data_IF_981418813559
#
_entry.id   IF_981418813559
#
_cell.length_a   1.000
_cell.length_b   1.000
_cell.length_c   1.000
_cell.angle_alpha   90.00
_cell.angle_beta   90.00
_cell.angle_gamma   90.00
#
_symmetry.space_group_name_H-M   'P 1'
#
loop_
_entity.id
_entity.type
_entity.pdbx_description
1 polymer ?
#
# COMPACT_ATOMS: atom_id res chain seq x y z
N UNK A 1 -5.45 -75.72 39.55
CA UNK A 1 -6.29 -75.58 38.84
C UNK A 1 -6.20 -73.92 38.77
N UNK A 2 -5.20 -73.43 37.96
CA UNK A 2 -5.07 -72.09 37.14
C UNK A 2 -3.27 -72.78 36.22
N UNK A 3 -3.81 -72.39 35.01
CA UNK A 3 -2.35 -72.52 34.22
C UNK A 3 -2.75 -71.51 32.83
N UNK A 4 -1.32 -70.66 32.87
CA UNK A 4 -1.18 -69.99 31.88
C UNK A 4 -1.26 -70.11 29.82
N UNK A 5 -1.34 -69.35 29.12
CA UNK A 5 -0.32 -69.38 28.19
C UNK A 5 -1.56 -68.26 26.70
N UNK A 6 -0.10 -67.21 26.72
CA UNK A 6 -0.30 -66.85 25.34
C UNK A 6 0.19 -67.06 24.25
N UNK A 7 -0.18 -67.04 23.04
CA UNK A 7 0.92 -67.16 22.01
C UNK A 7 -0.25 -66.56 20.58
N UNK A 8 0.44 -65.68 20.09
CA UNK A 8 0.77 -65.85 18.81
C UNK A 8 -0.04 -65.12 17.47
N UNK A 9 0.10 -64.69 17.03
CA UNK A 9 0.07 -63.86 15.56
C UNK A 9 -0.31 -64.49 14.04
N UNK A 10 0.27 -63.29 13.30
CA UNK A 10 -0.40 -63.48 11.94
C UNK A 10 -1.43 -63.41 11.22
N UNK A 11 -1.87 -62.38 10.04
CA UNK A 11 -1.79 -62.25 8.45
C UNK A 11 -3.04 -63.35 8.20
N UNK A 12 -4.03 -61.97 7.88
CA UNK A 12 -4.97 -62.21 6.46
C UNK A 12 -4.85 -61.32 5.34
N UNK A 13 -3.99 -61.86 4.43
CA UNK A 13 -4.16 -61.30 2.98
C UNK A 13 -5.26 -61.59 2.29
N UNK A 14 -6.06 -60.76 1.95
CA UNK A 14 -7.15 -61.04 0.86
C UNK A 14 -6.23 -60.66 -0.37
N UNK A 15 -6.16 -61.53 -1.22
CA UNK A 15 -5.64 -61.81 -2.84
C UNK A 15 -6.87 -62.12 -3.25
N UNK A 16 -7.38 -61.04 -3.85
CA UNK A 16 -8.26 -61.56 -5.23
C UNK A 16 -7.69 -61.05 -6.78
N UNK A 17 -7.41 -62.17 -7.21
CA UNK A 17 -6.99 -62.20 -8.81
C UNK A 17 -8.36 -62.09 -9.52
N UNK A 18 -8.04 -61.58 -10.78
CA UNK A 18 -8.88 -61.39 -11.82
C UNK A 18 -9.62 -60.37 -12.12
N UNK A 19 -9.62 -60.03 -13.54
CA UNK A 19 -9.38 -60.04 -14.73
C UNK A 19 -8.53 -58.98 -15.33
N UNK A 20 -7.70 -59.18 -16.10
CA UNK A 20 -7.23 -58.14 -16.83
C UNK A 20 -7.95 -58.25 -18.47
N UNK A 21 -8.62 -56.93 -18.79
CA UNK A 21 -8.90 -56.64 -20.27
C UNK A 21 -8.34 -55.00 -20.40
N UNK A 22 -7.48 -55.09 -21.52
CA UNK A 22 -6.84 -53.50 -22.03
C UNK A 22 -7.72 -52.34 -21.86
N UNK A 23 -7.75 -51.51 -21.32
CA UNK A 23 -7.73 -49.64 -21.59
C UNK A 23 -6.75 -48.99 -21.80
N UNK A 24 -5.68 -48.24 -22.76
CA UNK A 24 -4.74 -47.74 -22.25
C UNK A 24 -4.23 -47.11 -21.29
N UNK A 25 -3.19 -46.73 -20.94
CA UNK A 25 -2.63 -46.14 -20.75
C UNK A 25 -2.69 -44.86 -21.06
N UNK A 26 -3.90 -43.34 -19.54
CA UNK A 26 -3.90 -42.16 -19.87
C UNK A 26 -2.96 -42.14 -18.42
N UNK A 27 -2.01 -41.13 -18.98
CA UNK A 27 -1.51 -40.27 -17.85
C UNK A 27 -2.32 -39.67 -16.72
N UNK A 28 -2.53 -40.93 -16.04
CA UNK A 28 -2.72 -39.69 -14.69
C UNK A 28 -1.73 -39.12 -13.69
N UNK A 29 -1.77 -38.04 -13.65
CA UNK A 29 -0.59 -37.39 -12.31
C UNK A 29 -1.26 -37.92 -10.69
N UNK A 30 -0.18 -38.47 -10.75
CA UNK A 30 -0.49 -39.15 -9.25
C UNK A 30 -0.19 -37.22 -8.40
N UNK A 31 -1.35 -37.33 -7.54
CA UNK A 31 -1.97 -35.87 -6.99
C UNK A 31 -1.04 -36.55 -5.38
N UNK A 32 0.76 -35.96 -5.39
CA UNK A 32 0.96 -36.27 -4.25
C UNK A 32 0.95 -35.17 -3.04
N UNK A 33 -0.15 -35.37 -1.78
CA UNK A 33 -0.57 -34.18 -0.86
C UNK A 33 0.56 -33.80 -0.22
N UNK A 34 1.34 -32.90 -0.60
CA UNK A 34 2.67 -32.31 0.21
C UNK A 34 1.85 -31.37 0.95
N UNK A 35 1.91 -31.60 1.85
CA UNK A 35 1.65 -31.00 3.41
C UNK A 35 2.80 -29.84 3.46
N UNK A 36 2.69 -28.61 2.39
CA UNK A 36 3.46 -27.52 2.62
C UNK A 36 2.97 -26.77 4.14
N UNK A 37 4.23 -27.20 5.20
CA UNK A 37 4.55 -25.80 5.96
C UNK A 37 4.34 -24.81 5.42
N UNK A 38 3.48 -23.50 6.42
CA UNK A 38 3.11 -22.42 5.69
C UNK A 38 4.25 -21.55 5.25
N UNK A 39 4.62 -21.74 4.24
CA UNK A 39 5.40 -20.39 3.42
C UNK A 39 5.53 -19.41 3.98
N UNK A 40 6.15 -18.74 4.46
CA UNK A 40 5.46 -16.55 4.64
C UNK A 40 5.50 -16.11 3.75
N UNK A 41 4.30 -16.00 2.92
CA UNK A 41 3.78 -15.76 1.78
C UNK A 41 3.85 -14.04 1.58
N UNK A 42 5.26 -13.19 1.18
CA UNK A 42 5.46 -11.89 1.02
C UNK A 42 3.84 -11.75 0.32
N UNK A 43 3.19 -10.71 1.15
CA UNK A 43 1.91 -9.57 0.96
C UNK A 43 2.27 -8.83 0.04
N UNK A 44 3.67 -8.45 -0.16
CA UNK A 44 3.78 -7.82 -1.69
C UNK A 44 5.03 -8.64 -1.92
N UNK A 45 4.45 -8.14 -3.96
CA UNK A 45 5.39 -9.05 -4.26
C UNK A 45 6.00 -7.85 -5.74
N UNK A 46 7.70 -7.55 -5.62
CA UNK A 46 7.46 -6.57 -6.91
C UNK A 46 6.91 -7.71 -8.17
N UNK A 47 6.29 -6.58 -9.30
CA UNK A 47 6.30 -7.36 -10.62
C UNK A 47 7.08 -6.93 -11.82
N UNK A 48 7.02 -5.42 -11.57
CA UNK A 48 7.66 -4.71 -12.47
C UNK A 48 8.34 -3.48 -12.07
N UNK A 49 10.17 -3.11 -12.55
CA UNK A 49 10.64 -2.16 -12.13
C UNK A 49 10.95 -1.51 -13.56
N UNK A 50 11.02 -0.27 -14.31
CA UNK A 50 11.24 0.45 -15.25
C UNK A 50 13.09 0.50 -14.97
N UNK A 51 13.38 0.43 -14.45
CA UNK A 51 15.02 1.19 -14.30
C UNK A 51 15.36 -0.52 -14.75
N UNK A 52 14.81 -1.58 -14.80
CA UNK A 52 15.65 -2.88 -15.00
C UNK A 52 15.21 -3.33 -16.45
N UNK A 53 14.27 -2.66 -16.97
CA UNK A 53 13.78 -3.34 -18.40
C UNK A 53 12.64 -2.32 -18.94
N UNK A 54 12.14 -2.01 -20.22
CA UNK A 54 11.37 -1.69 -20.79
C UNK A 54 10.06 -2.36 -20.77
N UNK A 55 10.08 -3.86 -20.43
CA UNK A 55 9.11 -4.52 -20.81
C UNK A 55 9.26 -5.69 -20.11
N UNK A 56 8.35 -6.34 -19.94
CA UNK A 56 8.89 -7.51 -19.01
C UNK A 56 7.06 -8.38 -19.24
N UNK A 57 7.31 -9.72 -19.32
CA UNK A 57 6.21 -10.50 -18.76
C UNK A 57 6.18 -11.07 -17.56
N UNK A 58 5.32 -11.44 -16.89
CA UNK A 58 4.99 -12.43 -15.77
C UNK A 58 3.93 -13.14 -15.15
N UNK A 59 3.79 -13.89 -15.16
CA UNK A 59 2.60 -14.95 -14.15
C UNK A 59 2.29 -14.21 -12.96
N UNK A 60 1.37 -14.06 -12.47
CA UNK A 60 0.81 -13.73 -11.33
C UNK A 60 -0.56 -14.36 -11.12
N UNK A 61 -1.13 -14.87 -9.93
CA UNK A 61 -2.52 -14.58 -9.83
C UNK A 61 -3.22 -13.35 -9.15
N UNK A 62 -3.87 -12.70 -10.00
CA UNK A 62 -4.61 -11.28 -10.02
C UNK A 62 -6.35 -11.32 -9.13
N UNK A 63 -6.83 -12.72 -9.42
CA UNK A 63 -7.96 -12.83 -9.05
C UNK A 63 -8.13 -13.66 -7.85
N UNK A 64 -7.41 -14.33 -7.40
CA UNK A 64 -7.19 -14.97 -5.90
C UNK A 64 -8.24 -16.73 -6.50
N UNK A 65 -7.96 -17.54 -7.85
CA UNK A 65 -8.35 -18.52 -7.91
C UNK A 65 -7.07 -19.60 -8.19
N UNK A 66 -6.13 -18.98 -7.48
CA UNK A 66 -4.81 -19.85 -7.56
C UNK A 66 -4.66 -20.19 -9.51
N UNK A 67 -5.09 -19.72 -10.08
CA UNK A 67 -4.49 -19.55 -12.10
C UNK A 67 -3.79 -18.46 -11.98
N UNK A 68 -2.83 -18.45 -12.57
CA UNK A 68 -2.03 -17.19 -12.92
C UNK A 68 -2.44 -16.77 -14.59
N UNK A 69 -2.56 -15.13 -14.02
CA UNK A 69 -2.42 -14.50 -15.50
C UNK A 69 -1.04 -14.40 -15.73
N UNK A 70 -0.89 -14.42 -17.07
CA UNK A 70 -0.30 -13.61 -18.34
C UNK A 70 -0.32 -12.19 -17.78
N UNK A 71 0.68 -11.45 -17.07
CA UNK A 71 0.78 -9.90 -17.02
C UNK A 71 1.78 -9.41 -18.02
N UNK A 72 2.10 -8.66 -18.89
CA UNK A 72 2.60 -7.94 -19.45
C UNK A 72 2.62 -6.68 -19.58
N UNK A 73 3.73 -6.33 -18.98
CA UNK A 73 4.38 -4.39 -19.23
C UNK A 73 5.19 -4.13 -20.02
N UNK A 74 4.49 -3.20 -20.67
CA UNK A 74 5.50 -2.25 -21.78
C UNK A 74 5.66 -0.81 -21.68
N UNK A 75 6.54 -0.15 -21.86
CA UNK A 75 6.98 1.32 -21.62
C UNK A 75 7.45 2.12 -22.84
N UNK A 76 6.88 2.86 -23.42
CA UNK A 76 7.36 4.05 -24.30
C UNK A 76 7.66 5.06 -23.88
N UNK A 77 9.06 5.46 -24.37
CA UNK A 77 9.52 6.81 -24.09
C UNK A 77 9.52 7.72 -24.90
N UNK A 78 9.39 9.03 -24.07
CA UNK A 78 8.75 10.45 -25.18
C UNK A 78 10.17 10.85 -25.00
N UNK A 79 9.73 12.27 -25.32
CA UNK A 79 11.18 13.65 -24.91
C UNK A 79 11.68 13.43 -23.60
N UNK A 80 13.26 13.87 -23.24
CA UNK A 80 13.68 13.35 -22.23
C UNK A 80 13.85 12.24 -21.55
N UNK A 81 13.67 11.43 -22.04
CA UNK A 81 13.56 10.14 -21.39
C UNK A 81 12.20 9.80 -20.14
N UNK A 82 11.50 10.40 -20.34
CA UNK A 82 9.93 10.86 -19.88
C UNK A 82 9.12 9.71 -20.47
N UNK A 83 8.39 8.32 -19.56
CA UNK A 83 7.70 7.44 -20.21
C UNK A 83 6.36 7.94 -20.54
N UNK A 84 6.31 8.41 -21.76
CA UNK A 84 5.28 8.72 -22.55
C UNK A 84 4.02 7.61 -22.49
N UNK A 85 4.16 6.19 -22.05
CA UNK A 85 2.79 5.20 -22.38
C UNK A 85 3.62 4.00 -21.48
N UNK A 86 2.84 3.59 -20.69
CA UNK A 86 2.92 2.66 -19.46
C UNK A 86 1.56 1.86 -20.26
N UNK A 87 2.03 0.38 -20.56
CA UNK A 87 0.46 -0.29 -21.04
C UNK A 87 0.40 -1.62 -20.20
N UNK A 88 -0.41 -2.22 -19.50
CA UNK A 88 -0.66 -3.62 -18.89
C UNK A 88 -1.56 -4.14 -19.45
N UNK A 89 -1.07 -5.48 -20.35
CA UNK A 89 -2.04 -6.15 -20.66
C UNK A 89 -2.30 -7.28 -20.11
N UNK A 90 -3.39 -7.99 -19.68
CA UNK A 90 -3.39 -9.33 -19.23
C UNK A 90 -4.26 -10.34 -19.81
N UNK A 91 -3.74 -11.39 -20.22
CA UNK A 91 -3.84 -12.74 -21.06
C UNK A 91 -4.26 -11.89 -22.47
N UNK A 92 -3.12 -11.04 -22.96
CA UNK A 92 -3.20 -10.41 -24.30
C UNK A 92 -4.17 -8.66 -24.36
N UNK A 93 -5.23 -9.00 -23.16
CA UNK A 93 -6.25 -7.90 -23.43
C UNK A 93 -5.44 -6.49 -22.65
N UNK A 94 -5.39 -5.65 -23.29
CA UNK A 94 -5.23 -4.28 -22.65
C UNK A 94 -5.92 -3.84 -21.55
N UNK A 95 -5.34 -3.69 -20.33
CA UNK A 95 -5.87 -4.38 -19.24
C UNK A 95 -6.10 -2.57 -18.86
N UNK A 96 -4.64 -1.99 -19.06
CA UNK A 96 -4.62 -0.48 -18.11
C UNK A 96 -3.57 0.07 -19.08
N UNK A 97 -3.70 1.64 -19.52
CA UNK A 97 -2.52 2.25 -20.05
C UNK A 97 -2.69 3.47 -19.38
N UNK A 98 -1.48 3.94 -18.92
CA UNK A 98 -1.22 4.83 -18.25
C UNK A 98 -0.53 5.85 -18.91
N UNK A 99 -0.19 7.54 -19.02
CA UNK A 99 0.20 8.06 -20.39
C UNK A 99 1.11 9.53 -19.31
N UNK A 100 2.08 9.87 -19.52
CA UNK A 100 2.96 10.92 -19.26
C UNK A 100 3.27 10.55 -17.93
N UNK A 101 3.60 9.70 -17.80
CA UNK A 101 4.76 9.30 -16.47
C UNK A 101 5.84 10.05 -16.14
N UNK A 102 6.34 9.84 -14.85
CA UNK A 102 7.71 10.31 -14.67
C UNK A 102 8.52 9.01 -15.47
N UNK A 103 9.91 9.52 -14.80
CA UNK A 103 11.54 8.73 -15.29
C UNK A 103 11.03 7.12 -15.37
N UNK A 104 10.81 6.43 -13.86
CA UNK A 104 10.93 5.48 -13.33
C UNK A 104 9.16 4.45 -13.26
N UNK A 105 8.65 3.68 -13.57
CA UNK A 105 7.39 3.61 -12.81
C UNK A 105 7.50 1.88 -11.78
N UNK A 106 7.09 1.35 -11.24
CA UNK A 106 7.30 0.34 -10.54
C UNK A 106 5.90 -0.40 -10.00
N UNK A 107 5.97 -1.76 -10.77
CA UNK A 107 4.53 -2.44 -9.91
C UNK A 107 5.04 -2.96 -9.20
N UNK A 108 4.11 -3.74 -8.04
CA UNK A 108 3.59 -4.37 -7.00
C UNK A 108 2.39 -5.14 -7.36
N UNK A 109 2.17 -6.19 -6.61
CA UNK A 109 0.92 -7.33 -6.22
C UNK A 109 0.98 -6.41 -4.93
N UNK A 110 0.27 -6.92 -4.20
CA UNK A 110 -0.25 -7.10 -3.30
C UNK A 110 -1.28 -7.74 -3.02
N UNK A 111 -0.82 -8.60 -1.74
CA UNK A 111 -1.89 -9.82 -1.09
C UNK A 111 -2.42 -9.62 -0.30
N UNK A 112 -3.98 -8.99 0.02
CA UNK A 112 -4.49 -8.35 1.20
C UNK A 112 -5.11 -10.06 1.83
N UNK A 113 -5.77 -10.85 1.33
CA UNK A 113 -5.92 -12.20 1.32
C UNK A 113 -6.13 -13.34 0.23
N UNK A 114 -6.36 -14.38 0.08
CA UNK A 114 -6.37 -14.90 -0.63
C UNK A 114 -7.21 -14.58 -2.03
N UNK A 115 -8.19 -13.92 -1.54
CA UNK A 115 -8.94 -13.45 -2.94
C UNK A 115 -9.14 -11.78 -2.89
N UNK A 116 -7.86 -10.92 -2.28
CA UNK A 116 -8.02 -9.56 -2.60
C UNK A 116 -6.66 -9.17 -2.66
N UNK A 117 -6.74 -9.42 -4.29
CA UNK A 117 -5.59 -8.86 -4.92
C UNK A 117 -5.31 -7.68 -5.66
N UNK A 118 -4.10 -7.05 -5.33
CA UNK A 118 -3.93 -5.84 -5.90
C UNK A 118 -2.83 -5.51 -6.76
N UNK A 119 -3.03 -4.50 -7.34
CA UNK A 119 -1.77 -3.98 -8.25
C UNK A 119 -1.21 -2.63 -7.87
N UNK A 120 -0.54 -2.31 -7.16
CA UNK A 120 0.03 -1.35 -6.79
C UNK A 120 1.12 -0.04 -7.70
N UNK A 121 0.84 0.31 -8.42
CA UNK A 121 1.45 1.47 -9.46
C UNK A 121 2.02 2.55 -9.18
N UNK A 122 3.14 2.76 -8.99
CA UNK A 122 4.05 4.20 -8.20
C UNK A 122 5.02 4.65 -9.67
N UNK A 123 5.05 5.63 -10.30
CA UNK A 123 6.06 6.27 -10.91
C UNK A 123 6.92 7.11 -9.53
N UNK A 124 8.00 8.02 -10.53
CA UNK A 124 8.75 8.82 -9.86
C UNK A 124 9.45 9.89 -11.31
N UNK A 125 9.45 10.97 -10.70
CA UNK A 125 9.65 12.08 -11.39
C UNK A 125 10.82 13.10 -10.33
N UNK A 126 11.35 14.03 -11.36
CA UNK A 126 13.20 14.44 -11.24
C UNK A 126 13.13 14.87 -9.54
N UNK A 127 11.39 15.42 -8.91
CA UNK A 127 11.75 15.96 -7.54
C UNK A 127 11.22 14.83 -6.74
N UNK A 128 10.91 13.77 -6.83
CA UNK A 128 10.34 12.90 -6.34
C UNK A 128 8.90 12.47 -5.49
N UNK A 129 7.82 13.22 -6.70
CA UNK A 129 7.07 13.60 -6.57
C UNK A 129 6.11 12.44 -7.83
N UNK A 130 5.30 11.71 -7.59
CA UNK A 130 5.11 11.16 -8.57
C UNK A 130 3.87 11.42 -9.34
N UNK A 131 3.34 11.03 -10.63
CA UNK A 131 2.34 11.48 -11.27
C UNK A 131 1.12 10.10 -11.17
N UNK A 132 1.41 9.31 -10.99
CA UNK A 132 0.73 8.20 -10.25
C UNK A 132 1.34 7.24 -9.11
N UNK A 133 0.56 7.29 -7.86
CA UNK A 133 0.60 6.36 -6.80
C UNK A 133 -0.70 5.57 -6.15
N UNK A 134 -0.92 4.88 -7.11
CA UNK A 134 -3.00 3.95 -6.83
C UNK A 134 -2.14 2.89 -6.71
N UNK A 135 -3.47 2.37 -6.35
CA UNK A 135 -4.02 0.85 -6.10
C UNK A 135 -5.00 0.48 -6.94
N UNK A 136 -4.91 -0.64 -8.04
CA UNK A 136 -5.57 -1.08 -8.89
C UNK A 136 -6.55 -2.61 -8.62
N UNK A 137 -7.43 -2.94 -8.71
CA UNK A 137 -8.16 -3.90 -8.98
C UNK A 137 -8.11 -4.93 -10.25
N UNK A 138 -7.98 -6.25 -10.68
CA UNK A 138 -8.26 -6.26 -11.87
C UNK A 138 -9.82 -7.13 -12.05
N UNK A 139 -10.35 -6.66 -12.76
CA UNK A 139 -11.75 -7.03 -12.93
C UNK A 139 -12.02 -7.86 -14.38
N UNK A 140 -11.86 -8.96 -13.80
CA UNK A 140 -12.39 -10.28 -14.96
C UNK A 140 -13.66 -10.21 -15.82
N UNK A 141 -14.06 -9.33 -15.79
CA UNK A 141 -15.49 -8.98 -16.43
C UNK A 141 -15.14 -8.11 -17.71
N UNK A 142 -14.65 -6.73 -17.07
CA UNK A 142 -14.47 -6.07 -17.86
C UNK A 142 -13.02 -6.16 -18.55
N UNK A 143 -12.21 -6.95 -18.53
CA UNK A 143 -10.81 -6.92 -18.48
C UNK A 143 -10.10 -6.13 -18.15
N UNK A 144 -10.27 -5.21 -17.46
CA UNK A 144 -9.32 -3.82 -16.59
C UNK A 144 -9.19 -3.80 -15.60
N UNK A 145 -7.95 -3.10 -15.55
CA UNK A 145 -7.23 -2.96 -13.80
C UNK A 145 -8.26 -1.78 -13.41
N UNK A 146 -8.84 -1.76 -12.68
CA UNK A 146 -10.36 -0.80 -11.79
C UNK A 146 -9.39 0.53 -10.65
N UNK A 147 -9.12 1.33 -10.80
CA UNK A 147 -8.54 2.09 -9.82
C UNK A 147 -9.51 1.81 -8.61
N UNK A 148 -8.80 1.66 -8.01
CA UNK A 148 -9.32 1.50 -6.28
C UNK A 148 -9.34 2.07 -5.16
N UNK A 149 -7.80 2.44 -5.27
CA UNK A 149 -7.12 3.82 -4.49
C UNK A 149 -6.29 4.87 -5.05
N UNK A 150 -6.51 6.07 -4.93
CA UNK A 150 -5.21 6.95 -5.35
C UNK A 150 -4.86 7.51 -4.12
N UNK A 151 -3.67 7.52 -3.87
CA UNK A 151 -2.59 7.63 -2.45
C UNK A 151 -2.62 9.29 -2.20
N UNK A 152 -2.18 10.09 -1.63
CA UNK A 152 -2.29 11.78 -1.32
C UNK A 152 -1.24 11.90 -1.72
N UNK A 153 -0.31 11.26 -2.04
CA UNK A 153 1.44 11.37 -2.80
C UNK A 153 0.64 12.63 -4.02
N UNK A 154 -0.25 12.29 -4.78
CA UNK A 154 -1.30 12.83 -6.38
C UNK A 154 -1.87 13.45 -5.51
N UNK A 155 -3.04 13.77 -4.82
CA UNK A 155 -4.28 14.01 -4.30
C UNK A 155 -3.89 15.46 -3.40
N UNK A 156 -2.40 16.11 -3.19
CA UNK A 156 -2.42 17.39 -2.40
C UNK A 156 -2.37 18.68 -3.02
N UNK A 157 -3.03 19.55 -2.73
CA UNK A 157 -2.55 20.60 -3.49
C UNK A 157 -1.68 21.40 -3.43
N UNK A 158 -1.03 21.40 -4.94
CA UNK A 158 0.82 21.67 -5.02
C UNK A 158 0.70 23.02 -4.18
N UNK A 159 1.87 23.10 -3.92
CA UNK A 159 2.63 24.15 -3.11
C UNK A 159 2.06 24.21 -1.50
N UNK A 160 0.96 23.05 -1.11
CA UNK A 160 0.65 23.09 0.35
C UNK A 160 1.92 21.93 1.45
N UNK A 161 2.34 21.11 0.50
CA UNK A 161 2.79 20.32 1.09
C UNK A 161 3.85 19.19 0.03
N UNK A 162 4.31 18.59 0.40
CA UNK A 162 5.17 17.67 -0.36
C UNK A 162 4.92 15.95 0.47
N UNK A 163 4.72 15.64 -0.29
CA UNK A 163 4.27 14.21 0.50
C UNK A 163 4.79 12.94 -0.35
N UNK A 164 5.11 11.61 0.36
CA UNK A 164 5.41 10.56 -0.62
C UNK A 164 5.02 9.85 0.83
N UNK A 165 4.48 8.32 -0.42
CA UNK A 165 4.09 7.00 0.15
C UNK A 165 5.39 5.91 0.32
N UNK A 166 4.56 4.85 1.09
CA UNK A 166 5.39 3.43 1.12
C UNK A 166 4.03 2.53 1.86
N UNK A 167 3.60 1.73 0.28
CA UNK A 167 2.60 0.65 0.86
C UNK A 167 3.68 -0.59 1.31
N UNK A 168 2.61 -1.10 2.30
CA UNK A 168 2.57 -2.16 2.95
C UNK A 168 1.41 -2.88 3.34
N UNK A 169 1.01 -4.49 3.56
CA UNK A 169 -0.16 -5.04 3.78
C UNK A 169 0.93 -5.60 4.69
N UNK A 170 -0.26 -5.57 5.73
CA UNK A 170 -0.09 -6.34 7.07
C UNK A 170 -1.60 -6.94 7.56
N UNK A 171 -1.79 -7.86 8.06
CA UNK A 171 -3.24 -8.53 8.47
C UNK A 171 -4.09 -8.35 7.87
N UNK A 172 -4.38 -8.32 6.99
CA UNK A 172 -5.42 -7.91 5.55
C UNK A 172 -5.68 -6.71 6.08
N UNK A 173 -4.82 -5.69 6.54
CA UNK A 173 -4.97 -4.48 6.18
C UNK A 173 -3.94 -3.60 5.69
N UNK A 174 -4.28 -2.89 4.45
CA UNK A 174 -3.51 -2.14 3.38
C UNK A 174 -2.92 -0.78 4.61
N UNK A 175 -1.93 -0.98 4.99
CA UNK A 175 -0.87 -0.03 5.87
C UNK A 175 -0.24 1.07 5.01
N UNK A 176 -0.28 2.41 4.86
CA UNK A 176 0.33 3.04 4.15
C UNK A 176 0.75 4.37 5.20
N UNK A 177 2.36 4.12 4.74
CA UNK A 177 3.31 5.31 5.69
C UNK A 177 3.92 6.39 4.38
N UNK A 178 3.32 7.51 5.21
CA UNK A 178 3.27 8.42 4.31
C UNK A 178 4.77 9.39 5.05
N UNK A 179 5.51 10.31 4.37
CA UNK A 179 6.25 11.40 5.10
C UNK A 179 6.03 12.58 3.97
N UNK A 180 5.23 13.82 4.91
CA UNK A 180 5.36 14.74 4.48
C UNK A 180 6.26 15.91 4.56
N UNK A 181 6.57 16.87 4.21
CA UNK A 181 6.92 18.19 4.53
C UNK A 181 6.05 19.16 4.02
N UNK A 182 5.73 19.56 5.78
CA UNK A 182 4.79 20.28 5.94
C UNK A 182 5.24 21.69 5.58
N UNK A 183 4.53 22.81 5.33
CA UNK A 183 4.72 24.15 5.36
C UNK A 183 5.14 24.48 6.95
N UNK A 184 3.79 24.29 7.93
CA UNK A 184 4.07 24.60 9.68
C UNK A 184 5.44 23.73 10.49
N UNK A 185 5.77 22.26 9.60
CA UNK A 185 6.46 21.52 10.23
C UNK A 185 7.56 21.04 10.02
N UNK A 186 7.96 21.39 8.54
CA UNK A 186 9.00 19.99 8.09
C UNK A 186 8.57 19.32 8.08
N UNK A 187 9.83 18.16 7.58
CA UNK A 187 9.38 16.70 7.28
C UNK A 187 8.60 15.72 8.62
N UNK A 188 7.51 14.97 8.51
CA UNK A 188 6.85 14.52 9.15
C UNK A 188 6.61 13.20 8.79
N UNK A 189 6.21 11.82 9.63
CA UNK A 189 5.87 10.73 9.14
C UNK A 189 4.65 10.43 9.91
N UNK A 190 3.76 9.56 9.40
CA UNK A 190 2.50 9.02 9.85
C UNK A 190 2.18 7.57 8.84
N UNK A 191 1.09 6.89 9.50
CA UNK A 191 0.30 5.81 9.19
C UNK A 191 -0.90 5.86 8.89
N UNK A 192 -1.33 5.43 7.55
CA UNK A 192 -2.91 5.41 7.52
C UNK A 192 -3.34 3.84 7.23
N UNK A 193 -4.15 3.80 7.66
CA UNK A 193 -4.68 2.03 7.77
C UNK A 193 -5.66 2.21 6.74
N UNK A 194 -5.91 1.52 5.88
CA UNK A 194 -7.12 1.30 4.79
C UNK A 194 -8.14 0.08 5.01
N UNK A 195 -9.08 0.08 4.96
CA UNK A 195 -10.01 -1.29 4.96
C UNK A 195 -10.72 -1.06 3.22
N UNK A 196 -10.45 -2.09 2.50
CA UNK A 196 -11.15 -2.62 1.32
C UNK A 196 -12.84 -2.89 2.07
N UNK A 197 -13.58 -2.09 1.34
CA UNK A 197 -15.06 -1.86 1.29
C UNK A 197 -15.41 -1.56 -0.17
N UNK A 198 -17.22 -2.46 -0.46
CA UNK A 198 -17.43 -1.65 -1.62
C UNK A 198 -16.90 -1.80 -2.92
N UNK A 199 -16.09 -2.65 -3.14
CA UNK A 199 -14.91 -2.28 -4.20
C UNK A 199 -13.74 -0.98 -4.19
N UNK A 200 -13.82 -0.29 -2.76
CA UNK A 200 -13.02 0.55 -2.72
C UNK A 200 -11.54 0.42 -1.27
N UNK A 201 -10.91 1.48 -1.44
CA UNK A 201 -10.14 1.42 -0.43
C UNK A 201 -10.79 2.70 0.64
N UNK A 202 -11.21 2.62 2.15
CA UNK A 202 -11.32 3.72 2.62
C UNK A 202 -11.21 4.00 3.83
N UNK A 203 -10.35 4.93 4.08
CA UNK A 203 -9.51 5.07 4.99
C UNK A 203 -10.01 4.96 7.01
N UNK A 204 -9.76 3.79 7.21
CA UNK A 204 -10.13 3.37 8.57
C UNK A 204 -10.26 4.39 9.42
N UNK A 205 -9.17 5.23 9.45
CA UNK A 205 -9.39 6.59 10.30
C UNK A 205 -8.57 7.74 9.81
N UNK A 206 -9.34 9.03 9.42
CA UNK A 206 -8.50 9.73 8.75
C UNK A 206 -7.91 10.87 9.70
N UNK A 207 -7.72 10.60 11.22
CA UNK A 207 -6.76 10.82 12.24
C UNK A 207 -5.52 9.84 12.41
N UNK A 208 -4.10 10.21 12.30
CA UNK A 208 -3.31 9.55 12.26
C UNK A 208 -2.07 9.70 13.87
N UNK A 209 -1.77 8.97 14.28
CA UNK A 209 -0.61 10.25 15.48
C UNK A 209 0.98 9.99 14.18
N UNK A 210 1.47 11.41 14.60
CA UNK A 210 2.75 11.17 13.78
C UNK A 210 3.67 10.59 15.29
N UNK A 211 4.45 9.70 14.02
CA UNK A 211 5.49 8.56 14.79
C UNK A 211 6.90 9.05 14.91
N UNK A 212 7.35 10.16 13.79
CA UNK A 212 8.52 10.74 13.50
C UNK A 212 8.90 12.02 13.11
N UNK A 213 9.26 12.89 13.24
CA UNK A 213 9.27 14.43 12.87
C UNK A 213 11.15 14.50 12.75
N UNK A 214 11.42 15.14 11.81
CA UNK A 214 12.69 15.96 12.00
C UNK A 214 13.12 16.81 12.83
N UNK A 215 12.21 17.62 12.57
CA UNK A 215 12.37 18.63 14.13
C UNK A 215 12.45 18.39 15.33
N UNK A 216 13.66 18.99 16.17
CA UNK A 216 14.08 18.35 17.20
C UNK A 216 13.36 18.94 18.71
N UNK A 217 12.68 18.18 19.49
CA UNK A 217 12.30 18.48 20.43
C UNK A 217 11.15 19.55 20.48
N UNK A 218 10.07 20.51 20.73
CA UNK A 218 8.93 20.86 20.52
C UNK A 218 9.16 22.33 19.67
N UNK A 219 7.97 22.62 19.12
CA UNK A 219 8.34 23.80 17.91
C UNK A 219 8.05 24.88 19.02
N UNK A 220 8.78 26.39 18.95
CA UNK A 220 8.67 27.51 19.27
C UNK A 220 7.77 28.53 18.54
N UNK A 221 7.24 29.09 18.73
CA UNK A 221 5.84 29.88 18.30
C UNK A 221 6.61 30.76 17.58
N UNK A 222 6.56 31.49 16.74
CA UNK A 222 7.56 32.76 15.75
C UNK A 222 6.67 33.84 15.69
N UNK A 223 5.09 33.70 16.14
CA UNK A 223 4.50 34.58 16.03
C UNK A 223 3.36 34.54 16.87
N UNK A 224 2.22 35.01 17.42
CA UNK A 224 0.97 34.59 18.29
C UNK A 224 0.34 33.66 17.26
N UNK A 225 -0.27 32.61 17.62
CA UNK A 225 -0.77 31.31 17.14
C UNK A 225 -2.05 31.36 17.36
N UNK A 226 -3.17 30.80 16.99
CA UNK A 226 -4.84 30.28 17.04
C UNK A 226 -4.78 29.31 16.69
N UNK A 227 -4.98 28.23 17.70
CA UNK A 227 -5.35 27.02 17.40
C UNK A 227 -6.65 27.47 17.64
N UNK A 228 -7.34 25.57 16.51
CA UNK A 228 -8.67 25.23 16.53
C UNK A 228 -9.23 24.25 16.82
N UNK A 229 -10.83 23.84 17.82
CA UNK A 229 -10.82 22.86 18.16
C UNK A 229 -10.95 21.72 17.78
N UNK A 230 -11.20 21.89 16.03
CA UNK A 230 -11.42 20.54 14.94
C UNK A 230 -10.41 20.90 13.83
N UNK A 231 -9.88 19.92 13.20
CA UNK A 231 -9.27 20.57 11.84
C UNK A 231 -10.55 21.02 10.89
N UNK A 232 -10.28 22.18 10.18
CA UNK A 232 -10.98 22.41 8.92
C UNK A 232 -11.84 23.50 9.78
N UNK A 233 -12.14 23.83 10.68
CA UNK A 233 -13.36 24.77 11.38
C UNK A 233 -12.34 26.19 12.04
N UNK A 234 -13.24 27.28 11.97
CA UNK A 234 -12.33 28.07 12.33
C UNK A 234 -12.54 28.86 14.49
N UNK A 235 -13.38 27.88 14.54
CA UNK A 235 -14.32 27.96 16.05
C UNK A 235 -12.44 27.82 17.14
N UNK A 236 -11.89 28.44 17.45
CA UNK A 236 -10.85 29.10 18.23
C UNK A 236 -10.93 27.96 19.49
N UNK A 237 -10.33 26.94 19.55
CA UNK A 237 -9.20 26.56 21.18
C UNK A 237 -8.49 27.18 22.03
N UNK A 238 -7.41 28.04 21.59
CA UNK A 238 -6.18 28.99 22.23
C UNK A 238 -5.87 29.90 21.48
N UNK A 239 -5.32 30.55 21.84
CA UNK A 239 -4.24 31.51 21.58
C UNK A 239 -2.80 31.14 22.35
N UNK A 240 -1.59 30.98 21.85
CA UNK A 240 -0.17 31.07 22.37
C UNK A 240 0.43 32.47 21.95
N UNK A 241 1.38 32.98 22.30
CA UNK A 241 2.20 33.87 22.23
C UNK A 241 3.41 33.31 21.76
N UNK A 242 3.93 34.75 20.98
CA UNK A 242 5.40 34.35 20.20
C UNK A 242 6.62 34.09 21.12
N UNK A 243 7.57 33.10 21.20
CA UNK A 243 8.30 32.09 22.02
C UNK A 243 7.76 31.16 22.96
N UNK A 244 6.32 31.14 22.91
CA UNK A 244 5.82 29.66 23.17
C UNK A 244 6.41 28.29 22.79
N UNK A 245 6.29 27.59 23.29
CA UNK A 245 6.62 25.93 22.90
C UNK A 245 5.60 25.06 23.08
N UNK A 246 5.26 24.25 21.84
CA UNK A 246 3.94 23.40 22.09
C UNK A 246 4.97 21.80 21.26
N UNK A 247 3.99 21.30 21.33
CA UNK A 247 4.16 19.68 21.38
C UNK A 247 3.17 18.82 19.86
N UNK A 248 4.01 18.96 19.13
CA UNK A 248 3.26 18.00 17.70
C UNK A 248 2.66 16.47 17.87
N UNK A 249 1.57 16.38 17.45
CA UNK A 249 1.01 15.02 18.12
C UNK A 249 0.34 14.46 16.99
N UNK A 250 -0.79 14.75 16.35
CA UNK A 250 -1.56 13.96 15.25
C UNK A 250 -1.51 15.06 14.23
N UNK A 251 -1.62 13.85 13.12
CA UNK A 251 -2.11 14.97 11.56
C UNK A 251 -3.54 14.02 10.92
N UNK A 252 -4.43 14.94 10.54
CA UNK A 252 -5.62 14.54 10.22
C UNK A 252 -5.94 15.12 8.41
N UNK A 253 -6.77 13.72 7.86
CA UNK A 253 -6.92 14.66 6.47
C UNK A 253 -8.33 15.27 6.57
N UNK A 254 -9.08 16.39 5.90
CA UNK A 254 -9.98 16.90 5.53
C UNK A 254 -10.03 16.94 4.67
N UNK A 255 -11.19 16.80 2.96
CA UNK A 255 -11.03 17.42 2.15
C UNK A 255 -9.95 17.40 1.09
N UNK A 256 -9.07 16.90 1.66
CA UNK A 256 -7.87 16.57 1.23
C UNK A 256 -6.60 17.68 1.29
N UNK A 257 -6.73 18.22 2.57
CA UNK A 257 -5.88 19.03 3.28
C UNK A 257 -5.70 18.42 4.71
N UNK A 258 -4.19 18.86 4.78
CA UNK A 258 -3.78 18.30 6.23
C UNK A 258 -3.83 19.31 7.34
N UNK A 259 -4.38 18.79 8.52
CA UNK A 259 -4.32 19.41 9.82
C UNK A 259 -3.03 18.78 10.54
N UNK A 260 -2.74 19.78 11.65
CA UNK A 260 -1.84 19.44 13.00
C UNK A 260 -1.96 19.69 13.94
N UNK A 261 -2.74 18.79 14.60
CA UNK A 261 -2.37 18.61 16.06
C UNK A 261 -1.38 19.32 16.91
N UNK A 262 -1.44 19.94 17.79
CA UNK A 262 -0.70 20.41 19.06
C UNK A 262 -1.02 20.44 20.53
N UNK A 263 0.03 20.25 21.10
CA UNK A 263 -0.35 20.29 22.43
C UNK A 263 0.10 21.11 23.14
N UNK A 264 -0.45 21.95 24.41
CA UNK A 264 0.00 23.11 25.02
C UNK A 264 -0.44 22.58 26.53
N UNK A 265 0.27 22.26 27.49
CA UNK A 265 -0.18 21.85 28.76
C UNK A 265 -1.33 21.12 28.81
N UNK A 266 -2.56 21.09 29.13
CA UNK A 266 -3.66 19.75 28.96
C UNK A 266 -4.55 20.42 27.71
N UNK A 267 -4.25 21.75 26.78
CA UNK A 267 -5.09 22.03 26.29
C UNK A 267 -4.48 21.02 24.62
N UNK A 268 -5.15 20.85 23.71
CA UNK A 268 -5.03 20.50 22.53
C UNK A 268 -5.62 21.45 21.32
N UNK A 269 -5.32 21.77 20.05
CA UNK A 269 -5.88 21.98 19.25
C UNK A 269 -4.71 22.55 17.98
N UNK A 270 -5.90 22.64 16.47
CA UNK A 270 -5.53 21.95 15.26
C UNK A 270 -5.24 23.39 14.38
N UNK A 271 -4.21 23.78 13.60
CA UNK A 271 -3.65 24.24 12.36
C UNK A 271 -3.49 23.18 10.89
N UNK A 272 -4.04 24.57 10.02
CA UNK A 272 -3.36 23.49 8.79
C UNK A 272 -2.04 23.08 8.63
N UNK A 273 -1.46 22.33 7.68
CA UNK A 273 -0.65 22.16 7.98
C UNK A 273 0.39 22.94 6.56
N UNK A 274 -0.26 24.18 5.56
CA UNK A 274 0.35 24.46 4.82
C UNK A 274 0.58 25.88 5.12
N UNK A 275 0.63 25.97 6.73
CA UNK A 275 1.02 27.16 7.03
C UNK A 275 2.02 27.84 7.65
N UNK A 276 3.14 28.85 7.05
CA UNK A 276 3.75 29.33 6.85
C UNK A 276 4.43 30.04 7.96
N UNK A 277 5.62 30.20 8.20
CA UNK A 277 6.77 31.18 9.20
C UNK A 277 5.73 31.34 10.70
N UNK A 278 5.12 30.26 11.03
CA UNK A 278 4.15 29.88 12.98
C UNK A 278 5.52 29.71 14.00
N UNK A 279 6.33 28.76 13.73
CA UNK A 279 7.15 27.92 14.36
C UNK A 279 8.91 28.52 13.68
N UNK A 280 9.52 28.78 14.82
CA UNK A 280 10.89 28.84 14.57
C UNK A 280 11.46 27.95 14.28
N UNK A 281 12.59 28.05 12.98
CA UNK A 281 13.60 27.09 12.35
C UNK A 281 13.51 25.92 12.08
N UNK A 282 11.67 25.69 11.21
CA UNK A 282 11.25 25.04 10.31
C UNK A 282 12.05 24.87 9.18
N UNK A 283 13.20 24.15 8.68
CA UNK A 283 13.56 24.15 7.66
C UNK A 283 12.85 23.45 6.23
N UNK A 284 12.51 23.39 5.40
CA UNK A 284 12.02 23.10 4.11
C UNK A 284 13.16 22.99 3.37
N UNK A 285 13.43 21.87 3.32
CA UNK A 285 14.20 21.03 1.95
C UNK A 285 13.66 21.21 0.40
N UNK A 286 14.11 22.25 -0.08
CA UNK A 286 13.66 22.15 -1.59
C UNK A 286 14.59 21.18 -2.50
#
# INVERSE_FOLDING_TARGET
>A
MFCKRTQKIAALMLICFLVVTGIPIGNHKICTTNTYAATTTKNKISLFDSNKTMSKTVYADLTGDEQTEEVDFQITYGENDIIDTFNIRINGENALTLKSLGYVVRVSCLKLSAKEIFMYIVDASDNGDPTVDAIYHYNENTKKLEQVLILDTVNYKKGTCHVYSTVKVSNDTLKVTYMGQMLATGYIKWVYEYNYKNGKFVLKNNTAKIFRKWHKGNFVANKNITFYKKAGITKKAFTIKQGTSVKLQKIKTVKNTYYLQFKYGKKTGWIKAGKTNIFKDVVLVG
#
